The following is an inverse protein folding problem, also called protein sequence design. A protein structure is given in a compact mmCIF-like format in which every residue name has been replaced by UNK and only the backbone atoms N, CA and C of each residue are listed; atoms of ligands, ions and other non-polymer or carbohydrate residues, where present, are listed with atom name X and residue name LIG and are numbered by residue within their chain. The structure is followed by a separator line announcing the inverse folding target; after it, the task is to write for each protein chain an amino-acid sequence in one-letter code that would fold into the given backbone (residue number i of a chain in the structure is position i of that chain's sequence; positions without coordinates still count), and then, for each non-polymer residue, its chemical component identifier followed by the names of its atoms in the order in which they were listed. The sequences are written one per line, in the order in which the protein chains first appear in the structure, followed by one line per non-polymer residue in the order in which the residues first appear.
data_IF_316991481993
#
_entry.id   IF_316991481993
#
_cell.length_a   1.000
_cell.length_b   1.000
_cell.length_c   1.000
_cell.angle_alpha   90.00
_cell.angle_beta   90.00
_cell.angle_gamma   90.00
#
_symmetry.space_group_name_H-M   'P 1'
#
loop_
_entity.id
_entity.type
_entity.pdbx_description
1 polymer ?
2 non-polymer ?
3 water ?
#
# COMPACT_ATOMS: atom_id res chain seq x y z
N UNK A 3 0.87 19.79 -10.71
CA UNK A 3 0.69 21.11 -11.40
C UNK A 3 1.97 21.78 -11.92
N UNK A 4 2.52 22.78 -11.23
CA UNK A 4 2.04 23.34 -9.93
C UNK A 4 2.36 22.48 -8.71
N UNK A 5 2.74 23.14 -7.62
CA UNK A 5 2.94 22.48 -6.35
C UNK A 5 1.92 22.99 -5.29
N UNK A 6 1.02 22.15 -4.82
CA UNK A 6 0.07 22.64 -3.80
C UNK A 6 0.39 22.12 -2.38
N UNK A 7 0.52 23.03 -1.43
CA UNK A 7 0.96 22.69 -0.07
C UNK A 7 0.17 23.42 1.04
N UNK A 8 -0.59 22.62 1.79
CA UNK A 8 -1.39 23.09 2.93
C UNK A 8 -1.40 24.58 3.17
N UNK A 9 -2.22 25.30 2.42
CA UNK A 9 -3.11 24.72 1.44
C UNK A 9 -3.13 25.78 0.38
N UNK A 10 -1.92 26.32 0.11
CA UNK A 10 -1.66 27.21 -1.02
C UNK A 10 -0.93 26.50 -2.18
N UNK A 11 -1.33 26.87 -3.40
CA UNK A 11 -0.74 26.35 -4.62
C UNK A 11 0.36 27.30 -5.01
N UNK A 12 1.56 26.77 -5.23
CA UNK A 12 2.65 27.53 -5.81
C UNK A 12 3.07 26.95 -7.17
N UNK A 13 3.70 27.75 -8.01
CA UNK A 13 4.30 27.19 -9.20
C UNK A 13 5.77 27.09 -8.84
N UNK A 14 6.38 26.00 -9.31
CA UNK A 14 7.81 25.89 -9.47
C UNK A 14 8.05 24.76 -10.46
N UNK A 15 9.32 24.39 -10.63
CA UNK A 15 9.75 23.38 -11.56
C UNK A 15 10.85 22.55 -10.89
N UNK A 16 10.82 21.24 -11.06
CA UNK A 16 11.79 20.35 -10.38
C UNK A 16 13.23 20.82 -10.33
N UNK A 17 13.63 21.62 -11.30
CA UNK A 17 14.95 22.15 -11.23
C UNK A 17 15.03 23.24 -10.19
N UNK A 18 13.88 23.85 -9.91
CA UNK A 18 13.77 24.86 -8.85
C UNK A 18 14.01 24.30 -7.47
N UNK A 19 13.48 23.09 -7.21
CA UNK A 19 13.60 22.39 -5.92
C UNK A 19 15.04 22.12 -5.58
N UNK A 20 15.40 22.20 -4.32
CA UNK A 20 16.75 21.87 -3.90
C UNK A 20 16.76 20.39 -3.58
N UNK A 21 17.82 19.69 -3.94
CA UNK A 21 17.86 18.25 -3.79
C UNK A 21 18.84 17.84 -2.72
N UNK A 22 18.38 16.97 -1.81
CA UNK A 22 19.16 16.61 -0.62
C UNK A 22 19.80 15.22 -0.67
N UNK A 23 19.26 14.32 -1.48
CA UNK A 23 19.79 12.95 -1.55
C UNK A 23 18.75 12.00 -2.06
N UNK A 24 19.08 10.71 -2.16
CA UNK A 24 18.14 9.72 -2.72
C UNK A 24 17.75 8.59 -1.77
N UNK A 25 16.67 7.89 -2.12
CA UNK A 25 16.10 6.85 -1.27
C UNK A 25 15.77 5.55 -2.01
N UNK A 26 16.02 5.54 -3.32
CA UNK A 26 15.80 4.38 -4.17
C UNK A 26 14.70 4.56 -5.20
N UNK A 27 14.98 4.42 -6.49
CA UNK A 27 16.17 3.73 -7.07
C UNK A 27 16.13 2.24 -6.81
N UNK A 28 15.53 1.85 -5.68
CA UNK A 28 15.24 0.47 -5.34
C UNK A 28 13.84 0.17 -5.82
N UNK A 29 13.72 0.07 -7.16
CA UNK A 29 12.45 -0.08 -7.91
C UNK A 29 11.41 1.03 -7.64
N UNK A 30 10.94 1.75 -8.66
CA UNK A 30 11.33 1.61 -10.08
C UNK A 30 12.31 2.71 -10.50
N UNK A 31 11.90 3.97 -10.29
CA UNK A 31 12.73 5.13 -10.60
C UNK A 31 13.33 5.75 -9.35
N UNK A 32 14.39 6.54 -9.54
CA UNK A 32 15.02 7.26 -8.44
C UNK A 32 13.97 8.06 -7.67
N UNK A 33 13.68 7.64 -6.43
CA UNK A 33 12.91 8.47 -5.49
C UNK A 33 13.87 9.39 -4.72
N UNK A 34 13.45 10.64 -4.54
CA UNK A 34 14.32 11.72 -4.10
C UNK A 34 13.85 12.44 -2.85
N UNK A 35 14.79 12.75 -1.95
CA UNK A 35 14.52 13.69 -0.87
C UNK A 35 14.90 15.08 -1.35
N UNK A 36 13.93 15.98 -1.35
CA UNK A 36 14.24 17.38 -1.63
C UNK A 36 13.35 18.44 -0.99
N UNK A 37 13.94 19.62 -0.89
CA UNK A 37 13.37 20.74 -0.19
C UNK A 37 12.82 21.76 -1.17
N UNK A 38 11.58 22.17 -0.98
CA UNK A 38 10.97 23.18 -1.79
C UNK A 38 11.45 24.49 -1.25
N UNK A 39 12.23 25.19 -2.04
CA UNK A 39 12.96 26.39 -1.62
C UNK A 39 12.00 27.53 -1.12
N UNK A 40 10.82 27.57 -1.74
CA UNK A 40 9.73 28.53 -1.49
C UNK A 40 9.24 28.61 -0.03
N UNK A 41 9.00 27.45 0.58
CA UNK A 41 8.21 27.35 1.82
C UNK A 41 9.00 26.62 2.92
N UNK A 42 10.02 25.87 2.53
CA UNK A 42 10.87 25.22 3.51
C UNK A 42 10.53 23.75 3.68
N UNK A 43 9.48 23.32 3.00
CA UNK A 43 9.12 21.93 3.05
C UNK A 43 10.11 20.93 2.46
N UNK A 44 10.16 19.73 3.03
CA UNK A 44 10.99 18.66 2.51
C UNK A 44 10.08 17.51 2.08
N UNK A 45 10.20 17.06 0.84
CA UNK A 45 9.19 16.18 0.27
C UNK A 45 9.82 14.94 -0.35
N UNK A 46 8.98 14.05 -0.85
CA UNK A 46 9.44 12.96 -1.70
C UNK A 46 9.21 13.44 -3.11
N UNK A 47 10.08 12.99 -4.00
CA UNK A 47 9.85 13.14 -5.42
C UNK A 47 10.38 11.89 -6.09
N UNK A 48 9.48 11.22 -6.80
CA UNK A 48 9.77 10.01 -7.53
C UNK A 48 9.96 10.36 -8.99
N UNK A 49 11.21 10.36 -9.43
CA UNK A 49 11.53 10.55 -10.86
C UNK A 49 11.26 9.29 -11.69
N UNK A 50 10.40 9.41 -12.70
CA UNK A 50 10.29 8.40 -13.76
C UNK A 50 10.52 9.14 -15.09
N UNK A 51 11.29 8.62 -16.07
CA UNK A 51 11.29 7.25 -16.61
C UNK A 51 10.21 7.27 -17.71
N UNK A 52 10.20 8.34 -18.51
CA UNK A 52 9.33 8.44 -19.68
C UNK A 52 9.70 7.33 -20.69
N UNK A 53 8.83 6.96 -21.63
CA UNK A 53 7.58 7.66 -21.96
C UNK A 53 6.51 6.68 -22.44
N UNK A 54 5.26 7.01 -22.12
CA UNK A 54 4.13 6.53 -22.92
C UNK A 54 3.88 7.65 -23.90
N UNK A 55 3.38 7.32 -25.09
CA UNK A 55 3.05 8.37 -26.08
C UNK A 55 1.53 8.68 -26.15
N UNK A 56 1.15 9.95 -26.22
CA UNK A 56 2.06 11.12 -26.27
C UNK A 56 2.78 11.36 -24.93
N UNK A 68 -2.72 13.82 -10.76
CA UNK A 68 -3.44 12.57 -10.49
C UNK A 68 -4.22 12.74 -9.15
N UNK A 69 -3.52 12.88 -8.02
CA UNK A 69 -4.10 13.41 -6.75
C UNK A 69 -3.26 14.63 -6.30
N UNK A 70 -3.85 15.71 -5.78
CA UNK A 70 -5.28 16.01 -5.69
C UNK A 70 -6.24 15.17 -6.55
N UNK A 71 -7.41 14.88 -6.02
CA UNK A 71 -7.94 15.59 -4.84
C UNK A 71 -8.16 14.70 -3.61
N UNK A 72 -7.22 13.80 -3.33
CA UNK A 72 -7.25 13.00 -2.11
C UNK A 72 -6.47 13.68 -0.98
N UNK A 73 -6.98 14.85 -0.61
CA UNK A 73 -6.37 15.75 0.37
C UNK A 73 -6.91 15.54 1.77
N UNK A 74 -8.20 15.26 1.89
CA UNK A 74 -8.81 15.07 3.21
C UNK A 74 -8.47 13.73 3.87
N UNK A 75 -8.31 12.67 3.07
CA UNK A 75 -8.02 11.33 3.60
C UNK A 75 -6.63 11.18 4.24
N UNK A 76 -6.58 10.88 5.54
CA UNK A 76 -5.27 10.85 6.17
C UNK A 76 -4.52 9.51 5.99
N UNK A 77 -5.10 8.58 5.26
CA UNK A 77 -4.48 7.25 5.09
C UNK A 77 -3.83 7.03 3.72
N UNK A 78 -3.87 8.06 2.89
CA UNK A 78 -3.27 8.05 1.57
C UNK A 78 -2.10 8.98 1.61
N UNK A 79 -1.00 8.62 0.97
CA UNK A 79 0.10 9.56 0.94
C UNK A 79 -0.36 10.69 0.03
N UNK A 80 -0.15 11.91 0.50
CA UNK A 80 -0.63 13.08 -0.18
C UNK A 80 0.31 13.44 -1.31
N UNK A 81 -0.28 13.67 -2.47
CA UNK A 81 0.48 14.14 -3.56
C UNK A 81 0.42 15.65 -3.63
N UNK A 82 1.54 16.26 -4.00
CA UNK A 82 1.70 17.69 -4.05
C UNK A 82 1.61 18.28 -5.48
N UNK A 83 1.60 17.41 -6.49
CA UNK A 83 1.72 17.83 -7.89
C UNK A 83 2.82 17.13 -8.69
N UNK A 84 2.92 17.53 -9.96
CA UNK A 84 3.74 16.87 -11.03
C UNK A 84 3.69 17.93 -12.11
N UNK A 85 4.58 18.01 -13.08
CA UNK A 85 6.03 17.79 -13.11
C UNK A 85 6.60 16.95 -14.24
N UNK A 86 6.45 17.53 -15.43
CA UNK A 86 6.80 16.89 -16.70
C UNK A 86 8.03 17.52 -17.37
N UNK A 87 8.96 16.68 -17.81
CA UNK A 87 9.99 17.15 -18.73
C UNK A 87 9.99 16.21 -19.93
N UNK A 88 10.96 16.38 -20.82
CA UNK A 88 11.10 15.50 -21.97
C UNK A 88 11.63 14.09 -21.64
N UNK A 89 12.14 13.87 -20.44
CA UNK A 89 12.75 12.58 -20.09
C UNK A 89 11.99 11.85 -18.98
N UNK A 90 11.44 12.64 -18.05
CA UNK A 90 10.76 12.27 -16.80
C UNK A 90 9.71 13.35 -16.82
N UNK A 91 8.45 13.26 -16.36
CA UNK A 91 7.79 12.70 -15.14
C UNK A 91 8.38 12.69 -13.74
N UNK A 92 8.16 13.81 -13.06
CA UNK A 92 8.42 13.90 -11.64
C UNK A 92 7.14 14.01 -10.83
N UNK A 93 7.02 13.19 -9.78
CA UNK A 93 5.91 13.32 -8.84
C UNK A 93 6.30 13.45 -7.36
N UNK A 94 5.88 14.59 -6.80
CA UNK A 94 6.15 15.07 -5.43
C UNK A 94 5.12 14.53 -4.48
N UNK A 95 5.62 13.87 -3.44
CA UNK A 95 4.76 13.26 -2.44
C UNK A 95 5.31 13.62 -1.06
N UNK A 96 4.44 13.48 -0.05
CA UNK A 96 4.86 13.64 1.35
C UNK A 96 5.90 12.61 1.73
N UNK A 97 6.88 13.07 2.48
CA UNK A 97 8.01 12.24 2.83
C UNK A 97 7.60 11.26 3.91
N UNK A 98 7.95 9.99 3.76
CA UNK A 98 7.44 8.94 4.67
C UNK A 98 8.31 7.70 4.84
N UNK A 99 8.80 7.46 6.05
CA UNK A 99 9.48 6.19 6.41
C UNK A 99 9.93 5.12 5.40
N UNK A 100 9.02 4.26 4.93
CA UNK A 100 9.37 3.02 4.17
C UNK A 100 8.14 2.21 3.68
N UNK A 101 8.37 1.27 2.76
CA UNK A 101 7.32 0.37 2.29
C UNK A 101 7.04 -0.63 3.36
N UNK A 102 5.97 -1.39 3.18
CA UNK A 102 5.77 -2.54 4.01
C UNK A 102 6.79 -3.54 3.49
N UNK A 103 6.71 -3.88 2.19
CA UNK A 103 7.55 -4.93 1.56
C UNK A 103 8.99 -4.87 2.03
N UNK A 104 9.54 -3.66 2.13
CA UNK A 104 10.89 -3.49 2.59
C UNK A 104 11.07 -3.66 4.09
N UNK A 105 9.98 -3.66 4.86
CA UNK A 105 10.10 -3.95 6.31
C UNK A 105 10.13 -5.45 6.58
N UNK A 106 9.35 -6.22 5.82
CA UNK A 106 9.41 -7.67 5.88
C UNK A 106 10.86 -8.12 5.66
N UNK A 107 11.48 -7.62 4.58
CA UNK A 107 12.87 -8.00 4.27
C UNK A 107 13.88 -7.46 5.29
N UNK A 108 13.63 -6.26 5.78
CA UNK A 108 14.55 -5.59 6.70
C UNK A 108 14.43 -6.20 8.07
N UNK A 109 13.24 -6.72 8.40
CA UNK A 109 12.98 -7.35 9.68
C UNK A 109 13.44 -8.81 9.65
N UNK A 110 13.39 -9.39 8.46
CA UNK A 110 13.63 -10.82 8.24
C UNK A 110 12.77 -11.66 9.19
N UNK A 111 11.46 -11.40 9.13
CA UNK A 111 10.46 -12.00 10.02
C UNK A 111 9.18 -11.18 10.02
N UNK A 112 8.03 -11.82 10.31
CA UNK A 112 6.68 -11.22 10.29
C UNK A 112 6.51 -9.92 11.08
N UNK A 113 5.46 -9.19 10.72
CA UNK A 113 5.03 -8.02 11.48
C UNK A 113 3.89 -8.45 12.43
N UNK A 114 4.02 -8.13 13.73
CA UNK A 114 3.07 -8.32 14.84
C UNK A 114 1.61 -8.04 14.50
N UNK A 115 0.71 -8.95 14.86
CA UNK A 115 -0.70 -8.78 14.48
C UNK A 115 -1.20 -7.36 14.82
N UNK A 116 -0.78 -6.84 15.97
CA UNK A 116 -1.21 -5.51 16.37
C UNK A 116 -0.95 -4.46 15.27
N UNK A 117 0.22 -4.52 14.62
CA UNK A 117 0.59 -3.57 13.56
C UNK A 117 -0.24 -3.73 12.28
N UNK A 118 -0.42 -4.97 11.85
CA UNK A 118 -1.28 -5.24 10.68
C UNK A 118 -2.71 -4.79 10.89
N UNK A 119 -3.14 -4.87 12.15
CA UNK A 119 -4.47 -4.46 12.52
C UNK A 119 -4.66 -2.97 12.33
N UNK A 120 -3.68 -2.21 12.78
CA UNK A 120 -3.64 -0.80 12.47
C UNK A 120 -3.66 -0.65 10.93
N UNK A 121 -2.71 -1.35 10.29
CA UNK A 121 -2.58 -1.31 8.86
C UNK A 121 -3.91 -1.57 8.21
N UNK A 122 -4.50 -2.72 8.50
CA UNK A 122 -5.77 -3.03 7.90
C UNK A 122 -6.70 -1.83 7.95
N UNK A 123 -6.70 -1.11 9.07
CA UNK A 123 -7.63 0.01 9.27
C UNK A 123 -7.27 1.21 8.42
N UNK A 124 -6.00 1.64 8.48
CA UNK A 124 -5.53 2.64 7.54
C UNK A 124 -5.90 2.21 6.12
N UNK A 125 -5.57 0.97 5.73
CA UNK A 125 -5.78 0.56 4.34
C UNK A 125 -7.25 0.44 3.92
N UNK A 126 -8.07 -0.19 4.73
CA UNK A 126 -9.44 -0.41 4.26
C UNK A 126 -10.07 0.96 4.04
N UNK A 127 -9.87 1.87 4.99
CA UNK A 127 -10.56 3.15 4.93
C UNK A 127 -10.09 3.97 3.76
N UNK A 128 -8.88 3.70 3.28
CA UNK A 128 -8.32 4.39 2.14
C UNK A 128 -9.07 3.91 0.90
N UNK A 129 -9.04 2.62 0.65
CA UNK A 129 -9.74 2.06 -0.49
C UNK A 129 -11.18 2.50 -0.45
N UNK A 130 -11.76 2.45 0.74
CA UNK A 130 -13.14 2.84 0.91
C UNK A 130 -13.32 4.30 0.57
N UNK A 131 -12.32 5.11 0.89
CA UNK A 131 -12.37 6.53 0.62
C UNK A 131 -12.41 6.70 -0.86
N UNK A 132 -11.39 6.14 -1.54
CA UNK A 132 -11.20 6.32 -2.98
C UNK A 132 -12.45 5.96 -3.75
N UNK A 133 -13.00 4.78 -3.46
CA UNK A 133 -14.23 4.32 -4.10
C UNK A 133 -15.42 5.28 -3.92
N UNK A 134 -15.78 5.59 -2.67
CA UNK A 134 -16.98 6.38 -2.33
C UNK A 134 -16.85 7.91 -2.48
N UNK A 135 -15.67 8.38 -2.90
CA UNK A 135 -15.43 9.81 -3.03
C UNK A 135 -14.89 10.18 -4.41
N UNK A 136 -14.31 9.22 -5.11
CA UNK A 136 -13.73 9.49 -6.42
C UNK A 136 -14.01 8.43 -7.43
N UNK A 137 -14.86 7.47 -7.07
CA UNK A 137 -15.17 6.35 -7.95
C UNK A 137 -13.90 5.67 -8.43
N UNK A 138 -12.96 5.50 -7.52
CA UNK A 138 -11.68 4.90 -7.84
C UNK A 138 -11.60 3.43 -7.41
N UNK A 139 -11.01 2.59 -8.28
CA UNK A 139 -10.76 1.18 -7.97
C UNK A 139 -9.28 0.83 -8.06
N UNK A 140 -8.46 1.60 -7.32
CA UNK A 140 -7.01 1.39 -7.18
C UNK A 140 -6.69 -0.04 -7.42
N UNK A 141 -6.01 -0.32 -8.51
CA UNK A 141 -5.76 -1.72 -8.89
C UNK A 141 -4.86 -2.49 -7.88
N UNK A 142 -3.74 -1.89 -7.45
CA UNK A 142 -2.64 -2.63 -6.81
C UNK A 142 -2.46 -2.49 -5.30
N UNK A 143 -3.18 -3.31 -4.53
CA UNK A 143 -3.00 -3.36 -3.08
C UNK A 143 -1.91 -4.35 -2.68
N UNK A 144 -0.74 -3.86 -2.27
CA UNK A 144 0.37 -4.74 -1.86
C UNK A 144 1.38 -4.04 -0.95
N UNK A 145 2.23 -4.81 -0.27
CA UNK A 145 3.18 -4.29 0.71
C UNK A 145 4.00 -3.13 0.23
N UNK A 146 4.37 -3.15 -1.04
CA UNK A 146 5.16 -2.06 -1.63
C UNK A 146 4.43 -0.73 -1.47
N UNK A 147 3.11 -0.78 -1.62
CA UNK A 147 2.21 0.38 -1.65
C UNK A 147 1.74 0.85 -0.27
N UNK A 148 2.19 0.19 0.79
CA UNK A 148 1.80 0.58 2.10
C UNK A 148 2.99 1.22 2.76
N UNK A 149 2.85 2.49 3.08
CA UNK A 149 3.95 3.23 3.65
C UNK A 149 3.79 3.51 5.12
N UNK A 150 4.81 3.15 5.89
CA UNK A 150 4.80 3.38 7.31
C UNK A 150 5.69 4.55 7.52
N UNK A 151 5.69 5.10 8.74
CA UNK A 151 6.52 6.26 9.08
C UNK A 151 7.01 6.26 10.54
N UNK A 152 8.04 7.06 10.78
CA UNK A 152 8.71 7.14 12.06
C UNK A 152 7.73 7.42 13.19
N UNK A 153 6.75 8.22 12.88
CA UNK A 153 5.93 8.77 13.91
C UNK A 153 4.61 8.01 13.95
N UNK A 154 4.63 6.75 13.50
CA UNK A 154 3.43 5.92 13.54
C UNK A 154 2.52 5.78 12.32
N UNK A 155 2.21 6.89 11.61
CA UNK A 155 1.24 6.86 10.47
C UNK A 155 1.42 5.75 9.42
N UNK A 156 0.32 5.29 8.85
CA UNK A 156 0.31 4.20 7.89
C UNK A 156 -0.54 4.64 6.75
N UNK A 157 -0.01 4.55 5.54
CA UNK A 157 -0.68 5.14 4.41
C UNK A 157 -0.60 4.28 3.17
N UNK A 158 -1.59 4.43 2.31
CA UNK A 158 -1.60 3.86 0.98
C UNK A 158 -0.90 4.78 0.01
N UNK A 159 0.00 4.21 -0.80
CA UNK A 159 0.50 4.86 -2.00
C UNK A 159 -0.38 4.36 -3.13
N UNK A 160 -1.16 5.26 -3.71
CA UNK A 160 -2.00 4.94 -4.86
C UNK A 160 -1.16 5.07 -6.15
N UNK A 161 -0.74 3.94 -6.72
CA UNK A 161 0.27 3.95 -7.78
C UNK A 161 0.04 3.05 -9.01
N UNK A 162 0.79 1.94 -9.09
CA UNK A 162 0.76 1.03 -10.25
C UNK A 162 1.98 1.18 -11.13
N UNK A 177 7.04 -14.43 -7.64
CA UNK A 177 6.09 -14.37 -8.74
C UNK A 177 6.22 -13.10 -9.60
N UNK A 178 5.87 -11.91 -9.08
CA UNK A 178 5.35 -11.71 -7.72
C UNK A 178 4.03 -10.98 -7.72
N UNK A 179 4.04 -9.77 -8.30
CA UNK A 179 2.89 -8.84 -8.29
C UNK A 179 1.73 -9.24 -9.21
N UNK A 180 1.77 -10.47 -9.70
CA UNK A 180 0.67 -11.03 -10.48
C UNK A 180 -0.09 -11.99 -9.57
N UNK A 181 0.60 -12.42 -8.49
CA UNK A 181 0.06 -13.37 -7.53
C UNK A 181 -1.15 -12.83 -6.77
N UNK A 182 -1.13 -11.53 -6.54
CA UNK A 182 -2.16 -10.84 -5.79
C UNK A 182 -3.49 -10.79 -6.52
N UNK A 183 -3.53 -11.40 -7.70
CA UNK A 183 -4.71 -11.34 -8.53
C UNK A 183 -5.78 -12.26 -7.96
N UNK A 184 -7.01 -11.77 -8.00
CA UNK A 184 -8.17 -12.50 -7.51
C UNK A 184 -8.43 -13.74 -8.39
N UNK A 185 -9.39 -14.61 -7.99
CA UNK A 185 -9.84 -15.61 -8.94
C UNK A 185 -10.58 -15.02 -10.16
N UNK A 186 -11.60 -14.19 -9.92
CA UNK A 186 -12.45 -13.66 -11.01
C UNK A 186 -11.73 -12.67 -11.95
N UNK A 187 -10.41 -12.63 -11.86
CA UNK A 187 -9.61 -11.86 -12.79
C UNK A 187 -8.89 -12.80 -13.78
N UNK A 188 -9.59 -13.88 -14.16
CA UNK A 188 -9.27 -14.74 -15.33
C UNK A 188 -10.54 -15.51 -15.78
N UNK A 189 -11.69 -15.04 -15.33
CA UNK A 189 -12.98 -15.73 -15.48
C UNK A 189 -13.74 -15.26 -16.74
N UNK A 190 -15.08 -15.51 -16.80
CA UNK A 190 -15.98 -14.86 -17.77
C UNK A 190 -16.06 -13.33 -17.63
N UNK A 191 -15.76 -12.57 -18.72
CA UNK A 191 -15.87 -11.09 -18.73
C UNK A 191 -17.32 -10.59 -18.82
N UNK A 196 -11.31 -7.03 -17.13
CA UNK A 196 -11.28 -6.25 -15.88
C UNK A 196 -12.30 -5.12 -15.91
N UNK A 197 -13.03 -4.87 -14.81
CA UNK A 197 -12.98 -5.61 -13.54
C UNK A 197 -14.39 -5.78 -12.96
N UNK A 198 -14.50 -6.69 -11.99
CA UNK A 198 -15.76 -6.93 -11.28
C UNK A 198 -15.57 -7.50 -9.86
N UNK A 199 -15.43 -6.65 -8.84
CA UNK A 199 -15.20 -5.19 -8.99
C UNK A 199 -14.14 -4.75 -7.99
N UNK A 200 -14.55 -4.01 -6.94
CA UNK A 200 -13.62 -3.64 -5.86
C UNK A 200 -13.06 -4.90 -5.21
N UNK A 201 -13.93 -5.91 -5.10
CA UNK A 201 -13.64 -7.13 -4.35
C UNK A 201 -12.26 -7.68 -4.66
N UNK A 202 -11.69 -7.31 -5.80
CA UNK A 202 -10.36 -7.76 -6.17
C UNK A 202 -9.26 -7.15 -5.27
N UNK A 203 -9.44 -5.89 -4.90
CA UNK A 203 -8.53 -5.26 -3.97
C UNK A 203 -8.63 -5.95 -2.64
N UNK A 204 -9.86 -6.16 -2.16
CA UNK A 204 -10.11 -6.99 -0.98
C UNK A 204 -9.17 -8.21 -0.96
N UNK A 205 -9.21 -9.01 -2.02
CA UNK A 205 -8.31 -10.14 -2.14
C UNK A 205 -6.90 -9.74 -1.85
N UNK A 206 -6.39 -8.70 -2.51
CA UNK A 206 -4.95 -8.34 -2.40
C UNK A 206 -4.58 -7.89 -0.97
N UNK A 207 -5.59 -7.37 -0.28
CA UNK A 207 -5.48 -7.01 1.11
C UNK A 207 -5.17 -8.26 1.90
N UNK A 208 -6.03 -9.28 1.72
CA UNK A 208 -5.79 -10.58 2.32
C UNK A 208 -4.34 -11.07 2.16
N UNK A 209 -3.94 -11.27 0.91
CA UNK A 209 -2.66 -11.89 0.61
C UNK A 209 -1.57 -11.06 1.26
N UNK A 210 -1.78 -9.75 1.23
CA UNK A 210 -0.80 -8.83 1.81
C UNK A 210 -0.70 -9.11 3.30
N UNK A 211 -1.86 -9.38 3.90
CA UNK A 211 -1.93 -9.66 5.32
C UNK A 211 -1.22 -10.97 5.63
N UNK A 212 -1.66 -12.05 5.00
CA UNK A 212 -0.96 -13.31 5.13
C UNK A 212 0.54 -13.19 4.81
N UNK A 213 0.91 -12.69 3.63
CA UNK A 213 2.34 -12.45 3.37
C UNK A 213 2.95 -11.79 4.58
N UNK A 214 2.23 -10.80 5.09
CA UNK A 214 2.75 -9.92 6.08
C UNK A 214 2.76 -10.49 7.48
N UNK A 215 1.70 -11.20 7.83
CA UNK A 215 1.63 -11.78 9.17
C UNK A 215 2.71 -12.84 9.32
N UNK A 216 2.79 -13.73 8.32
CA UNK A 216 3.64 -14.92 8.36
C UNK A 216 5.07 -14.59 8.00
N UNK A 217 5.26 -13.48 7.27
CA UNK A 217 6.58 -13.00 6.84
C UNK A 217 7.13 -13.86 5.72
N UNK A 218 6.21 -14.49 4.99
CA UNK A 218 6.55 -15.46 3.98
C UNK A 218 5.41 -15.51 2.99
N UNK A 219 5.74 -15.24 1.72
CA UNK A 219 4.73 -15.24 0.67
C UNK A 219 4.03 -16.59 0.53
N UNK A 220 2.67 -16.59 0.53
CA UNK A 220 1.79 -17.78 0.57
C UNK A 220 2.28 -18.96 -0.23
N UNK A 221 2.87 -18.67 -1.37
CA UNK A 221 3.24 -19.69 -2.32
C UNK A 221 4.76 -19.73 -2.43
N UNK A 222 5.37 -20.56 -1.59
CA UNK A 222 6.82 -20.70 -1.50
C UNK A 222 7.38 -21.63 -2.58
N UNK A 223 6.47 -22.26 -3.34
CA UNK A 223 6.84 -23.35 -4.24
C UNK A 223 7.38 -22.91 -5.62
N UNK A 224 7.13 -21.65 -6.01
CA UNK A 224 7.52 -21.11 -7.32
C UNK A 224 9.04 -20.78 -7.39
N UNK A 225 9.56 -19.86 -8.23
CA UNK A 225 8.92 -18.86 -9.11
C UNK A 225 9.47 -19.10 -10.56
N UNK A 226 9.24 -18.25 -11.59
CA UNK A 226 8.57 -16.93 -11.65
C UNK A 226 7.99 -16.67 -13.07
N UNK A 227 6.70 -16.85 -13.33
CA UNK A 227 5.68 -17.38 -12.41
C UNK A 227 4.61 -18.19 -13.19
N UNK A 228 3.35 -17.79 -13.12
CA UNK A 228 2.23 -18.51 -13.77
C UNK A 228 1.90 -19.86 -13.12
N UNK A 229 2.92 -20.62 -12.73
CA UNK A 229 2.70 -21.75 -11.84
C UNK A 229 2.21 -21.18 -10.51
N UNK A 230 1.93 -19.87 -10.55
CA UNK A 230 1.39 -19.07 -9.46
C UNK A 230 -0.10 -18.81 -9.75
N UNK A 231 -0.36 -18.13 -10.87
CA UNK A 231 -1.71 -17.76 -11.32
C UNK A 231 -2.65 -18.94 -11.26
N UNK A 232 -2.08 -20.09 -11.61
CA UNK A 232 -2.79 -21.33 -11.67
C UNK A 232 -3.22 -21.71 -10.27
N UNK A 233 -2.25 -22.07 -9.43
CA UNK A 233 -2.50 -22.31 -8.00
C UNK A 233 -3.69 -21.52 -7.47
N UNK A 234 -3.71 -20.20 -7.72
CA UNK A 234 -4.77 -19.30 -7.24
C UNK A 234 -6.17 -19.79 -7.60
N UNK A 235 -6.44 -19.91 -8.89
CA UNK A 235 -7.78 -20.29 -9.33
C UNK A 235 -7.96 -21.78 -9.11
N UNK A 236 -6.83 -22.48 -9.12
CA UNK A 236 -6.80 -23.91 -8.82
C UNK A 236 -7.14 -24.21 -7.36
N UNK A 237 -6.38 -23.64 -6.44
CA UNK A 237 -6.46 -24.04 -5.02
C UNK A 237 -7.23 -23.08 -4.08
N UNK A 238 -7.48 -23.56 -2.87
CA UNK A 238 -8.27 -22.83 -1.89
C UNK A 238 -7.43 -21.90 -1.03
N UNK A 239 -8.04 -20.76 -0.63
CA UNK A 239 -7.30 -19.60 -0.11
C UNK A 239 -6.23 -19.95 0.92
N UNK A 240 -5.04 -19.35 0.82
CA UNK A 240 -3.98 -19.58 1.79
C UNK A 240 -4.27 -18.85 3.12
N UNK A 241 -5.44 -19.17 3.68
CA UNK A 241 -5.91 -18.65 4.96
C UNK A 241 -4.92 -18.79 6.10
N UNK A 242 -5.12 -17.99 7.14
CA UNK A 242 -4.13 -17.83 8.18
C UNK A 242 -4.01 -19.12 9.00
N UNK A 243 -2.77 -19.55 9.26
CA UNK A 243 -2.44 -20.70 10.12
C UNK A 243 -2.99 -20.54 11.53
N UNK A 244 -3.77 -21.53 12.00
CA UNK A 244 -4.30 -21.50 13.37
C UNK A 244 -3.21 -21.40 14.43
N UNK A 245 -1.95 -21.48 13.97
CA UNK A 245 -0.78 -21.78 14.80
C UNK A 245 -0.04 -20.64 15.45
N UNK A 246 0.17 -19.52 14.74
CA UNK A 246 1.12 -18.51 15.24
C UNK A 246 0.54 -17.59 16.32
N UNK A 247 -0.60 -17.94 16.90
CA UNK A 247 -1.22 -17.11 17.91
C UNK A 247 -1.87 -15.90 17.27
N UNK A 248 -2.81 -16.15 16.39
CA UNK A 248 -3.50 -15.06 15.72
C UNK A 248 -4.92 -14.93 16.23
N UNK A 249 -5.22 -13.84 16.92
CA UNK A 249 -6.59 -13.58 17.32
C UNK A 249 -7.53 -14.04 16.20
N UNK A 250 -8.39 -15.00 16.49
CA UNK A 250 -9.29 -15.53 15.47
C UNK A 250 -10.27 -14.50 14.96
N UNK A 251 -10.18 -13.29 15.50
CA UNK A 251 -10.80 -12.11 14.89
C UNK A 251 -10.05 -11.79 13.59
N UNK A 252 -8.74 -11.68 13.73
CA UNK A 252 -7.86 -11.65 12.60
C UNK A 252 -8.16 -12.77 11.61
N UNK A 253 -7.80 -14.00 11.97
CA UNK A 253 -8.01 -15.17 11.11
C UNK A 253 -9.35 -15.08 10.40
N UNK A 254 -10.35 -14.49 11.05
CA UNK A 254 -11.67 -14.39 10.48
C UNK A 254 -11.69 -13.38 9.34
N UNK A 255 -11.31 -12.14 9.65
CA UNK A 255 -11.10 -11.10 8.63
C UNK A 255 -10.27 -11.56 7.44
N UNK A 256 -8.98 -11.79 7.69
CA UNK A 256 -8.10 -12.39 6.68
C UNK A 256 -8.70 -13.54 5.91
N UNK A 257 -9.81 -14.07 6.34
CA UNK A 257 -10.42 -15.15 5.59
C UNK A 257 -11.64 -14.65 4.80
N UNK A 258 -12.38 -13.72 5.38
CA UNK A 258 -13.50 -13.08 4.69
C UNK A 258 -13.01 -12.46 3.37
N UNK A 259 -11.77 -12.00 3.40
CA UNK A 259 -11.14 -11.41 2.25
C UNK A 259 -10.84 -12.50 1.25
N UNK A 260 -10.01 -13.46 1.66
CA UNK A 260 -9.59 -14.57 0.79
C UNK A 260 -10.71 -15.55 0.46
N UNK A 261 -11.93 -15.01 0.32
CA UNK A 261 -13.09 -15.73 -0.18
C UNK A 261 -12.97 -15.94 -1.70
N UNK A 262 -12.88 -17.19 -2.14
CA UNK A 262 -12.82 -17.54 -3.57
C UNK A 262 -14.03 -16.94 -4.28
N UNK A 263 -15.22 -17.18 -3.73
CA UNK A 263 -16.46 -16.72 -4.33
C UNK A 263 -16.65 -15.21 -4.17
N UNK A 264 -16.13 -14.47 -5.14
CA UNK A 264 -16.13 -13.02 -5.11
C UNK A 264 -17.53 -12.44 -5.00
N UNK A 265 -18.54 -13.25 -5.29
CA UNK A 265 -19.93 -12.79 -5.35
C UNK A 265 -20.49 -12.45 -3.97
N UNK A 266 -20.18 -13.27 -2.98
CA UNK A 266 -20.68 -13.01 -1.64
C UNK A 266 -19.57 -12.42 -0.77
N UNK A 267 -18.38 -12.27 -1.38
CA UNK A 267 -17.21 -11.59 -0.78
C UNK A 267 -17.55 -10.21 -0.18
N UNK A 268 -16.81 -9.77 0.86
CA UNK A 268 -17.14 -8.52 1.54
C UNK A 268 -16.76 -7.21 0.82
N UNK A 269 -17.76 -6.38 0.55
CA UNK A 269 -17.49 -5.01 0.16
C UNK A 269 -16.78 -4.31 1.31
N UNK A 270 -16.19 -3.16 1.02
CA UNK A 270 -15.34 -2.47 1.96
C UNK A 270 -16.06 -2.17 3.25
N UNK A 271 -17.32 -1.74 3.13
CA UNK A 271 -18.12 -1.42 4.31
C UNK A 271 -18.28 -2.58 5.28
N UNK A 272 -18.56 -3.77 4.74
CA UNK A 272 -18.71 -4.96 5.57
C UNK A 272 -17.42 -5.22 6.33
N UNK A 273 -16.29 -4.94 5.70
CA UNK A 273 -15.05 -5.09 6.39
C UNK A 273 -14.95 -4.04 7.47
N UNK A 274 -15.46 -2.84 7.17
CA UNK A 274 -15.38 -1.73 8.12
C UNK A 274 -16.18 -2.00 9.38
N UNK A 275 -17.03 -3.01 9.32
CA UNK A 275 -17.85 -3.35 10.48
C UNK A 275 -17.62 -4.78 10.97
N UNK A 276 -16.60 -5.41 10.41
CA UNK A 276 -15.98 -6.58 11.01
C UNK A 276 -15.38 -6.20 12.33
N UNK A 277 -15.08 -7.22 13.12
CA UNK A 277 -14.65 -7.01 14.51
C UNK A 277 -13.18 -6.72 14.61
N UNK A 278 -12.40 -7.41 13.80
CA UNK A 278 -10.96 -7.17 13.78
C UNK A 278 -10.69 -5.68 13.53
N UNK A 279 -11.47 -5.08 12.61
CA UNK A 279 -11.38 -3.65 12.34
C UNK A 279 -11.73 -2.91 13.62
N UNK A 280 -12.91 -3.23 14.18
CA UNK A 280 -13.52 -2.47 15.28
C UNK A 280 -12.60 -2.45 16.46
N UNK A 281 -12.03 -3.60 16.77
CA UNK A 281 -10.97 -3.62 17.73
C UNK A 281 -9.95 -2.55 17.42
N UNK A 282 -9.48 -2.57 16.18
CA UNK A 282 -8.28 -1.83 15.85
C UNK A 282 -8.51 -0.35 15.56
N UNK A 283 -9.78 0.01 15.34
CA UNK A 283 -10.21 1.41 15.32
C UNK A 283 -10.03 2.05 16.70
N UNK A 284 -10.17 1.25 17.76
CA UNK A 284 -10.14 1.72 19.15
C UNK A 284 -8.82 1.41 19.91
N UNK A 285 -8.31 0.18 19.73
CA UNK A 285 -7.15 -0.30 20.47
C UNK A 285 -5.95 0.55 20.19
N UNK A 286 -5.30 1.00 21.25
CA UNK A 286 -4.15 1.88 21.16
C UNK A 286 -2.87 1.03 20.99
N UNK A 287 -2.03 1.40 20.00
CA UNK A 287 -0.83 0.63 19.61
C UNK A 287 0.39 1.53 19.38
N UNK A 288 1.55 1.18 19.94
CA UNK A 288 2.79 2.02 19.85
C UNK A 288 3.45 1.88 18.49
N UNK A 289 2.78 2.30 17.43
CA UNK A 289 3.30 2.02 16.09
C UNK A 289 4.60 2.78 15.86
N UNK A 290 4.65 4.03 16.32
CA UNK A 290 5.85 4.82 16.16
C UNK A 290 7.00 4.09 16.85
N UNK A 291 6.77 3.82 18.13
CA UNK A 291 7.72 3.14 18.99
C UNK A 291 8.26 1.89 18.27
N UNK A 292 7.35 1.09 17.72
CA UNK A 292 7.69 -0.17 17.05
C UNK A 292 8.59 0.03 15.87
N UNK A 293 8.08 0.80 14.91
CA UNK A 293 8.80 1.15 13.70
C UNK A 293 10.23 1.55 14.04
N UNK A 294 10.35 2.52 14.94
CA UNK A 294 11.65 3.03 15.40
C UNK A 294 12.53 1.88 15.86
N UNK A 295 11.96 0.94 16.59
CA UNK A 295 12.73 -0.15 17.10
C UNK A 295 13.16 -1.10 15.99
N UNK A 296 12.27 -1.36 15.03
CA UNK A 296 12.65 -2.17 13.89
C UNK A 296 13.73 -1.47 13.05
N UNK A 297 13.86 -0.15 13.26
CA UNK A 297 14.97 0.60 12.67
C UNK A 297 16.29 0.33 13.40
N UNK A 298 16.21 -0.44 14.48
CA UNK A 298 17.42 -0.94 15.14
C UNK A 298 18.11 -1.92 14.20
N UNK A 299 17.33 -2.80 13.56
CA UNK A 299 17.85 -3.80 12.63
C UNK A 299 17.04 -3.81 11.31
N UNK A 300 17.72 -3.61 10.19
CA UNK A 300 19.18 -3.51 10.10
C UNK A 300 19.74 -2.07 10.26
N UNK A 301 19.48 -1.19 9.29
CA UNK A 301 19.78 0.27 9.35
C UNK A 301 19.79 0.91 7.96
X LIG B 1 10.14 5.44 -0.52
X LIG B 1 8.95 5.83 -1.35
X LIG B 1 10.38 6.27 0.68
X LIG B 1 8.15 6.91 -0.95
X LIG B 1 8.42 7.64 0.19
X LIG B 1 11.64 3.43 0.26
X LIG B 1 9.52 7.33 0.99
X LIG B 1 7.34 4.91 -3.02
X LIG B 1 11.57 1.00 -0.04
X LIG B 1 8.59 5.10 -2.58
X LIG B 1 7.65 2.66 -4.02
X LIG B 1 11.14 4.31 -0.81
X LIG B 1 12.40 2.28 -0.18
X LIG B 1 7.16 4.10 -4.27
X LIG B 1 11.61 4.14 -1.94
X LIG B 1 9.19 2.53 -3.86
X LIG B 1 9.73 1.14 -3.47
X LIG B 1 9.28 0.13 -3.98
X LIG B 1 10.87 1.01 -2.47
X LIG B 1 10.39 0.88 -1.02
X LIG B 1 6.96 2.16 -2.87
X LIG B 1 9.88 2.95 -5.05
X LIG B 1 11.45 5.99 1.48
X LIG B 1 7.63 8.69 0.57
X LIG B 1 6.33 8.93 0.03
X LIG B 1 13.70 2.13 0.62
#
# INVERSE_FOLDING_TARGET
MTGYLTIGGQRYQAEINDLENLGEMGSGTCGQVWKMRFRKTGHVIAVKQMRRSGNKEENKRILMDLDVVLKSHDCPYIVQCFGTFITNTDVFIAMELMGTCAEKLKKRMQGPIPERILGKMTVAIVKALYYLKEKHGVIHRDVKPSNILLDERGQIKLCDFGISGRLVDSKAKTRSAGCAAYMAPERIDPPDPTKPDYDIRADVWSLGISLVELATGQFPYKNCKTDFEVLTKVLQEEPPLLPGHMGFSGDFQSFVKDCLTKDHRKRPKYNKLLEHSFIKRYETLEVDVASWFKDVMAKTESPRTSGVLSQPHLPFFRHHHHHH
1FM C2 C3 C11 C14 C15 O15 C16 C17 C18 C23 C24 C26 C31 C34 O38 C39 C40 O40 C41 C42 O42 O44 O46 O48 C59 C62
#
